data_IF_099938396588
#
_entry.id   IF_099938396588
#
_cell.length_a   1.000
_cell.length_b   1.000
_cell.length_c   1.000
_cell.angle_alpha   90.00
_cell.angle_beta   90.00
_cell.angle_gamma   90.00
#
_symmetry.space_group_name_H-M   'P 1'
#
loop_
_entity.id
_entity.type
_entity.pdbx_description
1 polymer ?
#
# COMPACT_ATOMS: atom_id res chain seq x y z
N UNK A 1 -11.20 5.14 -30.10
CA UNK A 1 -12.27 5.11 -29.15
C UNK A 1 -12.60 3.75 -28.94
N UNK A 2 -12.41 2.98 -27.76
CA UNK A 2 -13.25 1.90 -27.26
C UNK A 2 -14.15 2.31 -26.32
N UNK A 3 -15.53 2.54 -26.50
CA UNK A 3 -16.46 3.12 -25.35
C UNK A 3 -16.44 1.15 -24.89
N UNK A 4 -16.42 1.40 -23.17
CA UNK A 4 -16.49 0.18 -22.85
C UNK A 4 -17.68 0.04 -22.79
N UNK A 5 -18.53 -1.30 -22.89
CA UNK A 5 -20.15 -1.73 -22.09
C UNK A 5 -20.03 -1.35 -21.02
N UNK A 6 -21.44 -0.78 -20.62
CA UNK A 6 -21.81 -0.67 -19.31
C UNK A 6 -22.21 -1.71 -18.67
N UNK A 7 -21.22 -1.90 -17.59
CA UNK A 7 -21.02 -2.44 -16.37
C UNK A 7 -19.34 -2.58 -15.86
N UNK A 8 -18.52 -3.13 -16.44
CA UNK A 8 -17.26 -3.41 -16.50
C UNK A 8 -15.85 -2.67 -16.30
N UNK A 9 -15.28 -2.10 -15.24
CA UNK A 9 -14.48 -1.36 -15.69
C UNK A 9 -13.00 -1.69 -16.24
N UNK A 10 -12.63 -0.59 -17.46
CA UNK A 10 -11.86 -1.09 -18.26
C UNK A 10 -10.72 -0.17 -17.84
N UNK A 11 -9.60 -0.89 -17.82
CA UNK A 11 -8.15 -0.16 -17.82
C UNK A 11 -7.61 -0.33 -18.98
N UNK A 12 -7.16 0.97 -19.48
CA UNK A 12 -6.48 1.06 -20.92
C UNK A 12 -5.19 1.39 -20.47
N UNK A 13 -3.82 0.52 -20.75
CA UNK A 13 -2.62 0.89 -20.84
C UNK A 13 -2.01 1.79 -21.90
N UNK A 14 -2.04 2.39 -22.43
CA UNK A 14 -1.22 3.54 -23.46
C UNK A 14 0.18 3.42 -23.19
N UNK A 15 0.76 2.64 -23.66
CA UNK A 15 2.42 3.35 -23.68
C UNK A 15 2.63 3.96 -24.86
N UNK A 16 3.31 5.06 -24.30
CA UNK A 16 3.45 6.39 -24.91
C UNK A 16 4.25 6.48 -25.94
N UNK A 17 4.32 5.81 -26.60
CA UNK A 17 5.57 5.63 -28.13
C UNK A 17 4.72 5.10 -29.13
N UNK A 18 4.07 5.66 -29.85
CA UNK A 18 3.93 5.09 -31.56
C UNK A 18 4.58 3.70 -31.57
N UNK A 19 3.70 2.79 -31.98
CA UNK A 19 4.25 1.32 -31.81
C UNK A 19 3.97 0.18 -30.79
N UNK A 20 3.79 0.59 -29.85
CA UNK A 20 3.93 -0.58 -28.45
C UNK A 20 2.32 -0.84 -28.55
N UNK A 21 2.45 -2.26 -28.04
CA UNK A 21 0.73 -2.57 -28.23
C UNK A 21 -0.08 -2.10 -26.79
N UNK A 22 -1.57 -2.01 -26.75
CA UNK A 22 -2.21 -1.62 -25.82
C UNK A 22 -2.79 -2.56 -25.48
N UNK A 23 -2.68 -2.44 -23.92
CA UNK A 23 -2.72 -3.74 -22.98
C UNK A 23 -4.24 -3.38 -22.42
N UNK A 24 -5.15 -4.28 -22.68
CA UNK A 24 -6.75 -4.44 -21.83
C UNK A 24 -6.64 -4.73 -20.79
N UNK A 25 -7.03 -4.25 -19.37
CA UNK A 25 -7.33 -5.25 -18.56
C UNK A 25 -8.92 -4.76 -18.22
N UNK A 26 -9.52 -6.14 -17.88
CA UNK A 26 -10.96 -6.27 -17.55
C UNK A 26 -11.23 -6.84 -16.23
N UNK A 27 -11.67 -6.37 -15.36
CA UNK A 27 -12.18 -6.72 -14.18
C UNK A 27 -12.97 -7.87 -14.18
N UNK A 28 -12.56 -9.18 -14.07
CA UNK A 28 -13.06 -10.56 -13.98
C UNK A 28 -13.51 -10.63 -12.54
N UNK A 29 -15.11 -10.98 -11.93
CA UNK A 29 -15.50 -10.58 -10.65
C UNK A 29 -15.86 -12.47 -10.99
N UNK A 30 -15.15 -13.39 -10.02
CA UNK A 30 -15.75 -14.73 -9.96
C UNK A 30 -16.07 -15.13 -8.11
N UNK A 31 -17.03 -14.70 -7.86
CA UNK A 31 -17.58 -15.09 -6.50
C UNK A 31 -16.92 -14.67 -5.09
N UNK A 32 -15.46 -15.30 -5.28
CA UNK A 32 -14.91 -14.92 -4.03
C UNK A 32 -13.13 -14.38 -4.35
N UNK A 33 -13.02 -13.88 -5.33
CA UNK A 33 -11.65 -13.40 -6.19
C UNK A 33 -11.78 -12.64 -7.04
N UNK A 34 -11.64 -11.51 -6.85
CA UNK A 34 -11.96 -10.08 -8.01
C UNK A 34 -10.27 -10.07 -8.61
N UNK A 35 -9.56 -10.71 -9.74
CA UNK A 35 -9.11 -10.65 -10.60
C UNK A 35 -9.01 -9.55 -11.48
N UNK A 36 -7.86 -9.12 -12.26
CA UNK A 36 -8.06 -8.64 -13.71
C UNK A 36 -7.39 -9.75 -14.65
N UNK A 37 -8.04 -9.55 -15.55
CA UNK A 37 -7.62 -10.99 -16.57
C UNK A 37 -7.24 -9.50 -17.66
N UNK A 38 -5.64 -9.74 -18.11
CA UNK A 38 -5.02 -9.33 -19.28
C UNK A 38 -5.22 -9.59 -20.56
N UNK A 39 -6.34 -9.09 -21.42
CA UNK A 39 -6.64 -9.40 -23.14
C UNK A 39 -5.41 -8.26 -23.67
N UNK A 40 -4.84 -9.28 -24.16
CA UNK A 40 -3.88 -8.35 -25.50
C UNK A 40 -5.02 -7.99 -26.72
N UNK A 41 -5.31 -6.92 -26.93
CA UNK A 41 -6.35 -6.55 -27.91
C UNK A 41 -5.28 -6.26 -29.28
N UNK A 42 -4.16 -5.86 -29.50
CA UNK A 42 -3.42 -5.82 -30.67
C UNK A 42 -1.93 -5.55 -30.05
N UNK A 43 -1.10 -6.91 -30.85
CA UNK A 43 0.18 -6.61 -30.86
C UNK A 43 -0.09 -5.62 -32.88
N UNK A 44 0.52 -4.44 -32.80
CA UNK A 44 0.94 -3.83 -33.42
C UNK A 44 2.05 -4.75 -34.41
N UNK A 45 2.19 -5.50 -35.62
CA UNK A 45 3.30 -5.54 -36.27
C UNK A 45 4.79 -5.31 -35.77
N UNK A 46 5.00 -5.79 -34.66
CA UNK A 46 6.68 -5.00 -34.60
C UNK A 46 7.52 -4.49 -36.09
N UNK A 47 7.45 -3.13 -36.81
CA UNK A 47 8.59 -3.31 -37.25
C UNK A 47 9.91 -2.93 -37.11
N UNK A 48 10.89 -3.78 -37.27
CA UNK A 48 12.19 -4.14 -37.20
C UNK A 48 12.93 -4.07 -35.82
N UNK A 49 12.79 -5.07 -35.25
CA UNK A 49 14.19 -5.29 -34.63
C UNK A 49 14.61 -4.87 -33.08
N UNK A 50 13.59 -3.54 -32.90
CA UNK A 50 13.94 -3.74 -30.97
C UNK A 50 13.35 -4.45 -29.93
N UNK A 51 13.96 -5.22 -29.37
CA UNK A 51 13.34 -6.15 -28.28
C UNK A 51 12.57 -5.05 -27.66
N UNK A 52 11.25 -5.23 -27.23
CA UNK A 52 10.00 -4.52 -26.44
C UNK A 52 11.29 -3.64 -25.15
N UNK A 53 11.27 -2.61 -24.76
CA UNK A 53 11.79 -1.83 -23.68
C UNK A 53 11.08 -2.55 -22.79
N UNK A 54 11.39 -3.62 -22.20
CA UNK A 54 10.80 -4.13 -21.19
C UNK A 54 11.19 -2.86 -19.81
N UNK A 55 10.27 -2.44 -19.38
CA UNK A 55 9.83 -1.69 -18.54
C UNK A 55 9.73 -2.22 -16.79
N UNK A 56 10.98 -1.63 -16.34
CA UNK A 56 11.12 -2.76 -14.70
C UNK A 56 9.68 -2.55 -14.03
N UNK A 57 9.48 -3.19 -12.99
CA UNK A 57 8.16 -2.99 -12.16
C UNK A 57 8.59 -1.87 -11.25
N UNK A 58 7.46 -1.12 -10.82
CA UNK A 58 8.00 -0.22 -9.86
C UNK A 58 7.94 -1.36 -8.24
N UNK A 59 9.31 -0.90 -7.73
CA UNK A 59 9.72 -1.49 -6.37
C UNK A 59 9.69 -0.61 -5.24
N UNK A 60 9.63 -0.59 -3.94
CA UNK A 60 9.44 0.18 -2.73
C UNK A 60 10.26 -0.50 -1.73
N UNK A 61 11.08 0.35 -1.75
CA UNK A 61 12.33 -0.31 -0.88
C UNK A 61 11.97 0.25 0.86
N UNK A 62 11.83 1.33 0.71
CA UNK A 62 11.52 1.46 1.97
C UNK A 62 9.95 2.43 2.20
N UNK A 63 9.70 2.43 3.16
CA UNK A 63 8.18 3.29 3.52
C UNK A 63 8.43 3.79 4.75
N UNK A 64 7.49 5.27 5.11
CA UNK A 64 7.64 5.83 6.04
C UNK A 64 6.11 6.24 6.56
N UNK A 65 5.71 5.41 7.50
CA UNK A 65 4.10 5.52 7.09
C UNK A 65 3.91 5.91 8.95
N UNK A 66 2.75 7.15 8.64
CA UNK A 66 2.24 8.08 9.91
C UNK A 66 0.73 7.54 10.13
N UNK A 67 0.46 7.08 10.64
CA UNK A 67 -0.94 6.49 10.92
C UNK A 67 -1.74 7.17 12.16
N UNK A 68 -2.76 7.74 11.71
CA UNK A 68 -3.69 7.83 12.84
C UNK A 68 -5.16 7.04 13.02
N UNK A 69 -5.07 6.64 14.26
CA UNK A 69 -6.09 5.49 14.42
C UNK A 69 -7.09 6.37 15.47
N UNK A 70 -8.13 7.71 15.03
CA UNK A 70 -8.58 8.10 16.17
C UNK A 70 -9.96 7.29 16.49
N UNK A 71 -10.49 7.21 18.05
CA UNK A 71 -11.72 6.85 18.44
C UNK A 71 -12.85 7.80 17.70
N UNK A 72 -13.97 6.58 17.06
CA UNK A 72 -15.13 7.65 16.76
C UNK A 72 -15.78 7.47 17.76
N UNK A 73 -17.26 8.13 18.03
CA UNK A 73 -18.34 8.31 18.76
C UNK A 73 -19.25 7.43 18.89
N UNK A 74 -19.06 5.90 18.01
CA UNK A 74 -19.26 4.68 18.03
C UNK A 74 -18.63 3.84 18.93
N UNK A 75 -17.63 3.64 19.30
CA UNK A 75 -16.83 2.81 19.96
C UNK A 75 -15.92 2.44 18.76
N UNK A 76 -15.59 2.63 17.65
CA UNK A 76 -15.14 2.32 16.29
C UNK A 76 -13.91 3.20 16.64
N UNK A 77 -12.80 3.10 15.32
CA UNK A 77 -11.48 3.83 15.18
C UNK A 77 -11.80 3.56 13.91
N UNK A 78 -10.88 5.09 13.02
CA UNK A 78 -11.40 5.94 12.36
C UNK A 78 -9.53 5.12 11.49
N UNK A 79 -9.45 6.12 10.59
CA UNK A 79 -8.42 5.33 9.80
C UNK A 79 -7.86 6.59 8.64
N UNK A 80 -6.64 7.22 9.26
CA UNK A 80 -6.00 8.36 8.16
C UNK A 80 -4.42 8.06 8.25
N UNK A 81 -4.22 7.91 7.03
CA UNK A 81 -2.47 8.00 6.68
C UNK A 81 -2.14 8.85 5.47
N UNK A 82 -0.27 9.05 6.36
CA UNK A 82 0.49 9.53 5.32
C UNK A 82 1.54 8.41 4.70
N UNK A 83 1.65 7.79 3.41
CA UNK A 83 2.84 6.88 3.36
C UNK A 83 3.60 7.53 2.53
N UNK A 84 5.08 7.50 3.13
CA UNK A 84 5.98 8.11 2.01
C UNK A 84 6.80 6.96 1.84
N UNK A 85 7.01 7.26 0.25
CA UNK A 85 7.61 5.23 -0.75
C UNK A 85 8.74 6.23 -1.12
N UNK A 86 10.03 4.98 -1.21
CA UNK A 86 10.88 5.02 -1.81
C UNK A 86 11.25 4.27 -3.09
N UNK A 87 10.89 4.82 -3.97
CA UNK A 87 10.47 4.16 -5.68
C UNK A 87 11.61 3.85 -5.79
N UNK A 88 11.70 2.65 -6.65
CA UNK A 88 13.38 2.03 -7.66
C UNK A 88 12.53 0.86 -8.89
N UNK A 89 13.35 1.30 -9.87
CA UNK A 89 12.72 -0.21 -10.71
C UNK A 89 14.69 -1.03 -10.85
N UNK A 90 14.24 -2.39 -11.26
CA UNK A 90 15.26 -2.57 -11.49
C UNK A 90 15.46 -2.32 -13.06
N UNK A 91 14.51 -1.75 -13.77
CA UNK A 91 15.10 -1.48 -14.88
C UNK A 91 14.36 -0.20 -15.02
N UNK A 92 14.07 0.83 -16.38
CA UNK A 92 13.65 2.11 -16.58
C UNK A 92 11.74 1.55 -16.16
N UNK A 93 11.21 2.99 -15.02
CA UNK A 93 9.97 2.39 -14.47
C UNK A 93 9.32 4.22 -15.52
N UNK A 94 7.58 3.98 -15.13
CA UNK A 94 7.47 5.03 -16.15
C UNK A 94 6.40 5.50 -17.69
N UNK A 95 5.66 5.85 -17.80
CA UNK A 95 5.70 7.35 -17.04
C UNK A 95 4.39 7.11 -16.04
N UNK A 96 3.88 5.95 -16.07
CA UNK A 96 2.90 5.16 -15.03
C UNK A 96 3.52 4.23 -14.30
N UNK A 97 3.16 4.07 -12.80
CA UNK A 97 3.13 3.29 -11.82
C UNK A 97 2.25 2.95 -11.20
N UNK A 98 2.01 1.62 -10.69
CA UNK A 98 0.41 1.23 -10.44
C UNK A 98 0.86 0.65 -8.41
N UNK A 99 0.15 0.56 -7.63
CA UNK A 99 0.58 0.38 -6.42
C UNK A 99 -0.81 -0.50 -6.02
N UNK A 100 -1.12 -1.55 -5.52
CA UNK A 100 -2.20 -1.69 -4.76
C UNK A 100 -2.57 -1.11 -3.45
N UNK A 101 -3.78 -0.78 -3.31
CA UNK A 101 -4.56 0.67 -2.00
C UNK A 101 -5.76 -0.08 -1.89
N UNK A 102 -6.38 -0.50 -0.59
CA UNK A 102 -7.18 -0.64 -0.43
C UNK A 102 -8.49 0.00 -1.08
N UNK A 103 -9.75 -0.77 -1.64
CA UNK A 103 -10.56 -0.27 -2.38
C UNK A 103 -11.68 1.28 -1.32
N UNK A 104 -11.59 0.95 -0.20
CA UNK A 104 -12.38 2.18 0.56
C UNK A 104 -11.78 3.43 0.64
N UNK A 105 -10.37 3.14 0.60
CA UNK A 105 -9.74 4.28 0.53
C UNK A 105 -10.06 5.26 -0.65
N UNK A 106 -10.23 6.84 0.16
CA UNK A 106 -9.79 8.11 -0.32
C UNK A 106 -8.17 8.75 -0.84
N UNK A 107 -7.66 8.83 -1.78
CA UNK A 107 -6.45 9.76 -1.81
C UNK A 107 -6.78 10.87 -1.82
N UNK A 108 -6.19 11.49 -0.78
CA UNK A 108 -6.33 13.07 -0.65
C UNK A 108 -5.77 14.07 -1.50
N UNK A 109 -4.57 13.86 -1.65
CA UNK A 109 -2.89 14.06 -2.43
C UNK A 109 -1.79 13.31 -2.23
N UNK A 110 -1.28 13.69 -3.63
CA UNK A 110 0.30 13.04 -3.11
C UNK A 110 1.08 13.86 -3.75
N UNK A 111 2.48 13.94 -3.33
CA UNK A 111 2.99 15.08 -3.83
C UNK A 111 4.72 14.23 -4.07
N UNK A 112 5.26 14.90 -5.13
CA UNK A 112 6.82 14.87 -4.84
C UNK A 112 7.93 15.04 -4.18
N UNK A 113 8.95 14.28 -4.08
CA UNK A 113 10.10 14.76 -3.37
C UNK A 113 10.57 17.00 -3.35
N UNK A 114 9.87 17.04 -4.30
CA UNK A 114 10.28 18.78 -4.51
C UNK A 114 9.30 19.62 -4.41
N UNK A 115 8.09 18.43 -3.35
CA UNK A 115 6.80 19.01 -3.40
C UNK A 115 5.74 19.48 -4.48
N UNK A 116 6.23 18.95 -5.62
CA UNK A 116 5.04 18.96 -6.68
C UNK A 116 4.21 18.38 -6.52
N UNK A 117 2.87 18.76 -7.14
CA UNK A 117 1.90 17.76 -6.95
C UNK A 117 1.58 16.56 -7.80
N UNK A 118 1.57 14.88 -7.53
CA UNK A 118 1.66 14.07 -8.33
C UNK A 118 0.30 14.26 -8.88
N UNK A 119 0.32 13.64 -10.17
CA UNK A 119 -0.91 13.26 -10.99
C UNK A 119 -1.51 11.55 -10.19
N UNK A 120 -2.46 11.45 -9.99
CA UNK A 120 -2.95 9.99 -8.98
C UNK A 120 -4.30 9.65 -10.08
N UNK A 121 -4.52 8.68 -10.37
CA UNK A 121 -5.83 8.01 -9.97
C UNK A 121 -5.89 6.72 -9.03
N UNK A 122 -7.09 7.07 -8.55
CA UNK A 122 -7.34 6.00 -7.60
C UNK A 122 -9.19 6.17 -7.75
N UNK A 123 -9.75 5.23 -8.53
CA UNK A 123 -11.03 4.54 -9.00
C UNK A 123 -11.80 4.12 -7.37
N UNK A 124 -12.69 4.72 -7.58
CA UNK A 124 -13.67 4.95 -5.97
C UNK A 124 -13.91 3.04 -6.00
N UNK A 125 -13.84 2.27 -4.78
CA UNK A 125 -14.07 1.09 -4.68
C UNK A 125 -12.65 -0.28 -5.61
N UNK A 126 -12.12 0.67 -5.94
CA UNK A 126 -10.73 -0.34 -7.17
C UNK A 126 -9.81 -0.41 -6.48
N UNK A 127 -9.36 -1.63 -6.47
CA UNK A 127 -7.94 -1.83 -5.72
C UNK A 127 -6.94 -1.21 -5.76
N UNK A 128 -6.37 -0.50 -6.74
CA UNK A 128 -5.16 0.28 -7.56
C UNK A 128 -5.35 1.66 -7.12
N UNK A 129 -3.92 1.87 -7.32
CA UNK A 129 -3.67 3.90 -7.14
C UNK A 129 -2.95 3.51 -8.50
N UNK A 130 -3.24 4.67 -9.25
CA UNK A 130 -2.08 4.93 -10.51
C UNK A 130 -1.54 6.05 -10.31
N UNK A 131 -0.02 6.50 -10.42
CA UNK A 131 0.46 7.61 -10.12
C UNK A 131 1.46 7.90 -11.71
N UNK A 132 1.57 9.02 -12.06
CA UNK A 132 2.24 9.48 -13.66
C UNK A 132 3.81 9.86 -12.31
N UNK A 133 4.41 9.11 -13.17
CA UNK A 133 6.30 9.79 -12.91
C UNK A 133 5.57 10.75 -13.48
N UNK A 134 7.06 12.36 -12.82
CA UNK A 134 6.95 13.32 -13.66
C UNK A 134 7.59 13.41 -14.41
N UNK A 135 9.12 12.57 -15.15
CA UNK A 135 9.60 11.66 -16.17
C UNK A 135 10.00 10.30 -15.64
N UNK A 136 10.45 9.48 -17.01
CA UNK A 136 10.61 8.38 -16.86
C UNK A 136 11.90 8.13 -15.86
N UNK A 137 11.55 7.45 -14.65
CA UNK A 137 12.67 7.29 -14.08
C UNK A 137 13.81 5.87 -14.54
N UNK A 138 15.26 6.15 -14.60
CA UNK A 138 16.10 5.82 -14.89
C UNK A 138 16.25 4.16 -13.84
N UNK A 139 17.08 3.39 -14.41
CA UNK A 139 17.13 1.59 -13.45
C UNK A 139 17.70 2.49 -12.70
N UNK A 140 17.93 1.89 -11.57
CA UNK A 140 18.54 2.06 -10.19
C UNK A 140 18.18 3.38 -9.27
N UNK A 141 17.40 4.89 -10.10
CA UNK A 141 17.57 6.02 -9.35
C UNK A 141 15.95 5.83 -8.45
N UNK A 142 16.13 6.86 -7.59
CA UNK A 142 14.87 6.64 -6.63
C UNK A 142 14.02 8.14 -6.57
N UNK A 143 12.91 7.33 -6.97
CA UNK A 143 12.08 8.73 -6.78
C UNK A 143 11.20 8.56 -5.43
N UNK A 144 10.51 9.86 -4.68
CA UNK A 144 10.30 9.45 -3.29
C UNK A 144 8.92 10.31 -3.76
N UNK A 145 7.76 9.41 -2.80
CA UNK A 145 6.41 9.81 -3.25
C UNK A 145 5.69 9.96 -1.45
N UNK A 146 5.01 11.22 -1.51
CA UNK A 146 3.95 11.14 -0.19
C UNK A 146 2.90 11.20 -0.84
N UNK A 147 2.23 10.13 0.16
CA UNK A 147 0.81 10.26 -0.38
C UNK A 147 -0.25 10.20 0.29
N UNK A 148 -1.18 11.11 0.95
CA UNK A 148 -2.21 11.45 2.05
C UNK A 148 -3.67 10.73 1.89
N UNK A 149 -4.13 9.75 2.76
CA UNK A 149 -5.29 8.98 2.42
C UNK A 149 -5.96 8.89 3.68
N UNK A 150 -7.51 8.49 3.38
CA UNK A 150 -8.09 7.93 4.74
C UNK A 150 -9.08 6.94 3.96
N UNK A 151 -10.11 6.69 5.11
CA UNK A 151 -11.09 5.38 4.79
C UNK A 151 -11.47 4.28 5.50
N UNK A 152 -12.54 3.25 5.69
CA UNK A 152 -12.79 3.05 6.37
C UNK A 152 -12.16 1.63 5.87
N UNK A 153 -11.07 1.17 7.15
CA UNK A 153 -10.39 -0.20 6.84
C UNK A 153 -10.80 -1.15 7.94
N UNK A 154 -11.00 -0.64 9.56
CA UNK A 154 -10.54 -1.13 10.42
C UNK A 154 -12.11 -2.69 10.13
N UNK A 155 -11.79 -3.26 10.89
CA UNK A 155 -12.77 -4.57 10.88
C UNK A 155 -12.79 -5.05 12.74
N UNK A 156 -13.80 -4.55 13.47
CA UNK A 156 -13.77 -5.08 14.96
C UNK A 156 -14.16 -6.52 14.91
N UNK A 157 -13.02 -6.97 15.83
CA UNK A 157 -13.48 -8.22 16.59
C UNK A 157 -13.83 -8.46 17.89
N UNK A 158 -14.89 -8.28 18.36
CA UNK A 158 -14.75 -7.99 20.07
C UNK A 158 -14.31 -6.70 20.24
N UNK A 159 -13.50 -6.95 21.67
CA UNK A 159 -12.54 -5.54 22.46
C UNK A 159 -11.46 -5.43 21.23
N UNK A 160 -11.08 -6.13 20.15
CA UNK A 160 -9.65 -5.76 19.56
C UNK A 160 -10.23 -5.30 17.67
N UNK A 161 -9.01 -4.44 17.20
CA UNK A 161 -9.46 -3.99 15.88
C UNK A 161 -8.15 -4.91 15.35
N UNK A 162 -8.51 -5.39 13.62
CA UNK A 162 -7.57 -5.83 12.63
C UNK A 162 -7.65 -5.36 11.63
N UNK A 163 -5.83 -5.42 11.23
CA UNK A 163 -6.66 -5.51 9.44
C UNK A 163 -6.01 -6.80 9.11
N UNK A 164 -6.77 -7.11 7.56
CA UNK A 164 -6.20 -8.54 7.29
C UNK A 164 -5.13 -8.33 6.39
N UNK A 165 -4.33 -9.37 6.76
CA UNK A 165 -2.70 -9.75 6.08
C UNK A 165 -2.50 -9.34 4.68
N UNK A 166 -4.38 -9.41 4.30
CA UNK A 166 -3.87 -9.31 2.29
C UNK A 166 -4.38 -7.86 1.86
N UNK A 167 -5.12 -7.32 3.16
CA UNK A 167 -5.62 -5.65 2.66
C UNK A 167 -4.34 -4.93 2.11
N UNK A 168 -4.42 -4.59 1.56
CA UNK A 168 -3.14 -2.71 1.27
C UNK A 168 -3.65 -1.95 1.67
N UNK A 169 -3.53 -1.67 3.18
CA UNK A 169 -3.84 -0.84 3.71
C UNK A 169 -2.54 0.66 3.96
N UNK A 170 -1.69 0.41 3.06
CA UNK A 170 -0.36 1.38 2.42
C UNK A 170 -0.53 0.86 0.66
N UNK A 171 0.01 2.18 0.19
CA UNK A 171 0.10 1.98 -1.60
C UNK A 171 1.36 0.48 -1.47
N UNK A 172 1.26 -0.77 -2.09
CA UNK A 172 1.83 -1.51 -2.44
C UNK A 172 1.96 -1.67 -3.45
N UNK A 173 3.55 -1.97 -3.66
CA UNK A 173 4.09 -2.71 -5.16
C UNK A 173 3.12 -4.14 -5.66
N UNK A 174 2.68 -3.83 -6.74
CA UNK A 174 2.19 -5.36 -7.48
C UNK A 174 3.17 -6.18 -7.39
N UNK A 175 4.23 -6.40 -7.41
CA UNK A 175 5.19 -7.22 -7.39
C UNK A 175 5.64 -8.09 -5.96
N UNK A 176 5.40 -9.62 -6.09
CA UNK A 176 5.69 -10.15 -5.15
C UNK A 176 6.70 -10.68 -4.64
N UNK A 177 7.65 -9.87 -5.22
CA UNK A 177 9.27 -9.38 -5.03
C UNK A 177 9.44 -8.49 -3.86
N UNK A 178 8.77 -7.48 -3.55
CA UNK A 178 9.02 -6.48 -3.10
C UNK A 178 9.21 -6.71 -2.07
N UNK A 179 10.42 -6.96 -1.38
CA UNK A 179 10.99 -6.05 -0.03
C UNK A 179 11.20 -5.22 0.46
N UNK A 180 10.73 -4.69 1.64
CA UNK A 180 11.18 -3.29 2.12
C UNK A 180 11.24 -2.97 3.54
N UNK A 181 12.33 -1.89 4.25
CA UNK A 181 12.16 -1.79 4.97
C UNK A 181 11.41 -0.89 5.43
N UNK A 182 10.80 -0.71 6.82
CA UNK A 182 9.96 0.26 7.61
C UNK A 182 10.13 1.00 8.63
N UNK A 183 9.59 2.01 8.50
CA UNK A 183 9.59 3.09 9.30
C UNK A 183 8.11 3.42 9.47
N UNK A 184 7.58 3.12 10.60
CA UNK A 184 5.82 3.27 11.07
C UNK A 184 6.01 4.19 12.36
N UNK A 185 4.64 5.33 11.95
CA UNK A 185 4.43 5.99 13.74
C UNK A 185 2.92 5.57 13.88
N UNK A 186 2.66 5.63 15.03
CA UNK A 186 0.85 5.01 14.81
C UNK A 186 0.30 6.00 16.13
N UNK A 187 -0.52 6.74 16.19
CA UNK A 187 -1.30 7.79 16.96
C UNK A 187 -2.46 7.14 17.45
N UNK A 188 -2.84 6.38 18.04
CA UNK A 188 -4.57 5.67 18.76
C UNK A 188 -4.38 5.62 20.22
N UNK A 189 -5.83 5.57 20.33
CA UNK A 189 -6.01 5.62 22.04
C UNK A 189 -5.64 5.05 23.28
N UNK A 190 -5.16 5.48 24.32
CA UNK A 190 -4.53 5.29 24.93
C UNK A 190 -4.81 4.59 25.88
N UNK A 191 -5.94 4.00 26.10
CA UNK A 191 -6.75 2.76 26.50
C UNK A 191 -6.82 1.95 25.82
N UNK A 192 -6.01 1.57 24.78
CA UNK A 192 -5.86 0.55 24.09
C UNK A 192 -4.13 -0.08 23.83
N UNK A 193 -3.93 -1.26 23.89
CA UNK A 193 -2.66 -1.91 23.40
C UNK A 193 -2.28 -2.12 21.89
N UNK A 194 -1.21 -1.90 21.58
CA UNK A 194 -1.10 -1.85 20.23
C UNK A 194 0.29 -2.79 20.12
N UNK A 195 0.24 -3.42 19.00
CA UNK A 195 1.22 -4.39 17.99
C UNK A 195 1.51 -3.99 16.89
N UNK A 196 2.74 -4.14 16.73
CA UNK A 196 3.00 -3.73 14.82
C UNK A 196 3.81 -5.16 14.34
N UNK A 197 3.95 -4.85 13.04
CA UNK A 197 5.77 -5.68 12.72
C UNK A 197 6.91 -5.00 13.02
N UNK A 198 8.21 -5.13 13.12
CA UNK A 198 9.39 -4.42 13.71
C UNK A 198 9.40 -4.62 14.89
N UNK A 199 10.35 -3.82 15.62
CA UNK A 199 10.80 -3.52 16.83
C UNK A 199 10.41 -1.89 17.45
N UNK A 200 9.98 -2.35 18.45
CA UNK A 200 9.09 -0.69 19.31
C UNK A 200 10.09 0.12 19.35
N UNK A 201 10.78 0.92 18.78
CA UNK A 201 11.81 2.22 19.15
C UNK A 201 11.37 3.24 19.91
N UNK A 202 10.22 4.01 20.18
CA UNK A 202 9.71 4.95 21.03
C UNK A 202 8.35 4.43 21.13
N UNK A 203 7.68 4.89 22.57
CA UNK A 203 6.42 5.45 22.35
C UNK A 203 6.18 6.14 23.92
N UNK A 204 5.07 7.32 23.88
CA UNK A 204 4.60 8.51 24.15
C UNK A 204 3.74 8.30 24.29
N UNK A 205 2.85 9.07 25.56
CA UNK A 205 1.35 9.39 26.30
C UNK A 205 1.16 10.80 25.99
N UNK A 206 0.19 10.94 25.36
CA UNK A 206 -0.56 12.50 26.09
C UNK A 206 -1.82 12.46 25.70
N UNK A 207 -1.95 13.28 26.83
CA UNK A 207 -3.54 12.74 27.17
C UNK A 207 -4.30 11.41 27.05
N UNK A 208 -5.20 11.49 25.36
CA UNK A 208 -5.66 9.89 25.79
C UNK A 208 -5.37 9.41 24.46
N UNK A 209 -4.16 10.08 24.01
CA UNK A 209 -3.32 9.48 22.69
C UNK A 209 -1.80 8.75 23.15
N UNK A 210 -1.31 7.63 22.61
CA UNK A 210 -0.74 7.16 22.89
C UNK A 210 -0.03 7.29 21.03
N UNK A 211 1.16 7.72 20.92
CA UNK A 211 2.30 7.60 19.84
C UNK A 211 3.29 6.80 20.25
N UNK A 212 3.69 5.56 18.93
CA UNK A 212 4.09 4.83 18.53
C UNK A 212 4.96 4.59 17.33
N UNK A 213 6.34 4.12 17.76
CA UNK A 213 7.60 4.33 16.69
C UNK A 213 8.01 3.08 16.80
N UNK A 214 7.63 2.21 15.20
CA UNK A 214 8.03 1.04 14.82
C UNK A 214 8.87 1.11 13.90
N UNK A 215 9.72 0.38 13.88
CA UNK A 215 11.21 0.04 13.09
C UNK A 215 11.35 -1.66 12.31
N UNK A 216 11.23 -1.97 11.09
CA UNK A 216 11.97 -2.83 10.88
C UNK A 216 14.05 -2.90 10.47
N UNK A 217 14.18 -4.24 10.98
CA UNK A 217 15.73 -4.28 10.71
C UNK A 217 16.73 -4.67 9.63
N UNK A 218 15.43 -5.20 8.73
CA UNK A 218 15.40 -6.26 7.16
C UNK A 218 14.35 -5.78 6.60
N UNK A 219 14.23 -5.62 5.56
CA UNK A 219 13.38 -6.07 4.38
C UNK A 219 12.52 -6.83 4.51
N UNK A 220 11.23 -6.65 4.78
CA UNK A 220 9.66 -7.28 4.88
C UNK A 220 9.01 -7.16 4.01
N UNK A 221 8.50 -8.13 3.70
CA UNK A 221 7.17 -8.27 2.35
C UNK A 221 5.95 -7.23 2.87
N UNK A 222 5.29 -7.69 3.98
CA UNK A 222 4.29 -6.68 4.61
C UNK A 222 4.64 -6.40 5.75
N UNK A 223 4.06 -4.46 6.25
CA UNK A 223 3.46 -4.43 7.38
C UNK A 223 1.96 -4.78 7.75
N UNK A 224 1.87 -5.22 8.77
CA UNK A 224 0.79 -5.18 9.68
C UNK A 224 0.51 -5.01 11.45
N UNK A 225 -0.73 -4.36 12.00
CA UNK A 225 -0.63 -3.88 13.32
C UNK A 225 -2.23 -4.23 13.67
N UNK A 226 -2.07 -4.94 15.06
CA UNK A 226 -3.18 -4.71 15.94
C UNK A 226 -3.44 -3.87 16.75
N UNK A 227 -4.90 -3.20 17.14
CA UNK A 227 -4.80 -2.40 18.06
C UNK A 227 -6.11 -3.02 18.98
N UNK A 228 -6.28 -2.91 20.31
CA UNK A 228 -7.42 -3.06 21.09
C UNK A 228 -7.31 -3.43 22.83
N UNK A 229 -7.72 -3.74 23.27
CA UNK A 229 -8.43 -4.76 24.80
C UNK A 229 -7.33 -5.41 25.01
N UNK A 230 -6.21 -5.60 25.46
CA UNK A 230 -5.44 -6.83 25.38
C UNK A 230 -4.84 -6.91 26.67
N UNK A 231 -5.13 -8.33 26.91
CA UNK A 231 -3.97 -8.63 28.48
C UNK A 231 -2.71 -9.34 27.69
N UNK A 232 -1.46 -8.89 28.17
CA UNK A 232 0.08 -9.35 27.63
C UNK A 232 0.16 -10.24 29.04
N UNK A 233 0.43 -11.58 28.05
CA UNK A 233 1.29 -12.86 28.69
C UNK A 233 2.38 -12.97 28.10
N UNK A 234 3.43 -13.44 29.28
CA UNK A 234 4.74 -13.24 28.34
C UNK A 234 5.29 -14.85 29.35
N UNK A 235 4.89 -16.04 28.28
CA UNK A 235 5.53 -17.38 28.75
C UNK A 235 6.99 -17.07 29.02
N UNK A 236 7.57 -17.78 30.16
CA UNK A 236 8.80 -18.13 30.41
C UNK A 236 9.22 -19.40 30.23
N UNK A 237 9.88 -19.85 29.44
CA UNK A 237 10.65 -20.89 28.72
C UNK A 237 12.13 -21.09 28.27
N UNK A 238 12.89 -21.46 29.33
CA UNK A 238 14.37 -21.70 29.11
C UNK A 238 14.70 -22.00 28.31
N UNK A 239 15.97 -20.79 27.49
CA UNK A 239 16.35 -20.78 26.00
C UNK A 239 15.23 -20.95 24.84
N UNK A 240 14.02 -20.60 25.07
CA UNK A 240 12.93 -19.92 24.17
C UNK A 240 13.62 -18.62 23.88
N UNK A 241 13.06 -17.85 22.55
CA UNK A 241 12.71 -16.22 22.38
C UNK A 241 12.03 -16.06 23.00
N UNK A 242 12.10 -14.38 23.75
CA UNK A 242 11.19 -13.85 24.33
C UNK A 242 9.87 -13.76 23.71
N UNK A 243 8.65 -14.09 24.11
CA UNK A 243 7.46 -14.24 23.26
C UNK A 243 5.96 -13.47 24.40
N UNK A 244 5.63 -12.22 23.34
CA UNK A 244 4.49 -12.26 24.46
C UNK A 244 2.69 -12.19 23.52
N UNK A 245 2.08 -12.42 24.08
CA UNK A 245 0.79 -13.42 23.53
C UNK A 245 -0.34 -12.23 24.14
N UNK A 246 -1.07 -11.37 23.08
CA UNK A 246 -1.89 -10.62 23.26
C UNK A 246 -3.31 -11.42 23.24
N UNK A 247 -3.78 -11.37 24.76
CA UNK A 247 -5.05 -11.98 24.74
C UNK A 247 -6.55 -11.28 24.77
N UNK A 248 -7.26 -11.16 24.20
CA UNK A 248 -8.72 -10.67 24.16
C UNK A 248 -9.73 -11.29 24.91
N UNK A 249 -10.49 -10.88 25.74
CA UNK A 249 -11.76 -11.40 26.78
C UNK A 249 -12.33 -12.07 25.76
#
# INVERSE_FOLDING_TARGET
>A
HIIPDRGSPVMFLVPPREGEGVELRERESTGLTSGYTTATVKERAAGSGAAPDRRGDALVRHYALDVSLPSTGSGDIGFSATAKLWISGEGAIGPWIVFSLFGKFTVDSALWADGSRAVVDKPKDGPYMWVRLPAVLPAGEVAQLTVFYHGDLIDRYGDFFYIKGSTAWYPRSLTGRSLATFEMIYHYPSNYLFASVGTLADSSTTGRITTSRWVTARPIRNASFNVGMFTPYQPIEPGAPPVTVLVSE
#
